data_IF_061051613048
#
_entry.id   IF_061051613048
#
_cell.length_a   1.000
_cell.length_b   1.000
_cell.length_c   1.000
_cell.angle_alpha   90.00
_cell.angle_beta   90.00
_cell.angle_gamma   90.00
#
_symmetry.space_group_name_H-M   'P 1'
#
loop_
_entity.id
_entity.type
_entity.pdbx_description
1 polymer ?
#
# COMPACT_ATOMS: atom_id res chain seq x y z
N UNK A 1 31.04 24.45 4.22
CA UNK A 1 30.71 24.49 5.25
C UNK A 1 29.07 23.70 4.28
N UNK A 2 28.97 22.74 4.03
CA UNK A 2 27.57 22.31 3.16
C UNK A 2 26.55 22.30 4.19
N UNK A 3 25.05 23.00 4.39
CA UNK A 3 23.82 22.86 5.19
C UNK A 3 23.68 21.92 4.69
N UNK A 4 23.18 20.72 5.52
CA UNK A 4 22.42 19.89 5.36
C UNK A 4 20.83 20.12 5.59
N UNK A 5 19.99 20.21 4.10
CA UNK A 5 18.81 20.34 4.36
C UNK A 5 17.94 19.40 4.80
N UNK A 6 17.47 19.74 5.86
CA UNK A 6 16.11 18.39 6.18
C UNK A 6 15.68 18.29 5.13
N UNK A 7 15.15 16.28 4.90
CA UNK A 7 14.37 16.12 4.01
C UNK A 7 13.11 15.97 4.09
N UNK A 8 12.70 16.85 3.49
CA UNK A 8 11.55 17.53 3.50
C UNK A 8 10.46 15.80 3.72
N UNK A 9 9.76 15.40 4.59
CA UNK A 9 8.47 14.54 4.66
C UNK A 9 7.55 14.81 3.52
N UNK A 10 7.74 14.98 2.08
CA UNK A 10 6.45 14.55 1.24
C UNK A 10 5.86 14.23 1.91
N UNK A 11 4.38 14.89 2.25
CA UNK A 11 3.07 14.50 2.96
C UNK A 11 2.67 14.43 1.24
N UNK A 12 2.38 12.71 1.39
CA UNK A 12 1.74 12.95 -0.37
C UNK A 12 0.03 13.69 -0.44
N UNK A 13 0.92 14.98 -1.85
CA UNK A 13 -0.76 15.25 -1.84
C UNK A 13 -2.31 14.41 -2.19
N UNK A 14 -3.25 15.14 -1.27
CA UNK A 14 -4.48 14.13 -1.56
C UNK A 14 -4.85 14.07 -2.63
N UNK A 15 -4.39 14.19 -3.98
CA UNK A 15 -4.63 14.33 -5.33
C UNK A 15 -3.35 13.43 -6.41
N UNK A 16 -2.50 13.02 -5.75
CA UNK A 16 -1.86 11.60 -6.21
C UNK A 16 -1.96 10.69 -6.81
N UNK A 17 -2.21 10.01 -7.59
CA UNK A 17 -2.47 8.65 -7.86
C UNK A 17 -1.95 7.64 -7.03
N UNK A 18 -2.74 6.43 -6.78
CA UNK A 18 -2.03 5.52 -5.93
C UNK A 18 -0.69 4.87 -7.07
N UNK A 19 0.35 5.05 -6.41
CA UNK A 19 1.73 4.63 -7.17
C UNK A 19 1.75 3.13 -7.17
N UNK A 20 1.99 2.16 -8.04
CA UNK A 20 2.30 0.69 -8.12
C UNK A 20 3.57 0.20 -7.26
N UNK A 21 3.72 -0.79 -6.77
CA UNK A 21 4.87 -1.00 -6.23
C UNK A 21 6.12 -0.76 -7.53
N UNK A 22 7.07 -1.07 -7.58
CA UNK A 22 8.33 -1.29 -8.51
C UNK A 22 8.32 -2.71 -7.93
N UNK A 23 9.33 -3.35 -9.29
CA UNK A 23 9.67 -4.62 -9.32
C UNK A 23 10.70 -5.21 -7.86
N UNK A 24 11.52 -4.21 -7.63
CA UNK A 24 12.15 -4.23 -6.31
C UNK A 24 11.95 -4.18 -4.59
N UNK A 25 10.48 -3.48 -4.89
CA UNK A 25 9.97 -3.30 -3.84
C UNK A 25 9.03 -4.42 -3.65
N UNK A 26 8.35 -4.99 -4.54
CA UNK A 26 7.65 -6.75 -4.70
C UNK A 26 8.14 -7.34 -4.18
N UNK A 27 9.65 -7.65 -4.81
CA UNK A 27 10.45 -8.70 -4.80
C UNK A 27 10.92 -8.49 -3.03
N UNK A 28 11.15 -7.46 -2.52
CA UNK A 28 11.26 -7.40 -0.96
C UNK A 28 10.39 -7.32 -0.14
N UNK A 29 9.23 -7.32 -0.86
CA UNK A 29 7.84 -7.49 0.20
C UNK A 29 7.48 -8.71 0.26
N UNK A 30 7.56 -9.39 -1.06
CA UNK A 30 7.71 -11.11 -0.86
C UNK A 30 8.66 -11.63 0.17
N UNK A 31 9.93 -11.51 0.18
CA UNK A 31 10.53 -11.46 0.94
C UNK A 31 10.84 -11.78 2.79
N UNK A 32 9.14 -10.94 2.82
CA UNK A 32 8.91 -10.21 4.15
C UNK A 32 7.70 -10.84 4.75
N UNK A 33 6.79 -11.57 3.81
CA UNK A 33 5.76 -12.63 3.84
C UNK A 33 5.84 -13.47 4.89
N UNK A 34 5.03 -13.60 5.77
CA UNK A 34 4.53 -14.26 6.98
C UNK A 34 3.74 -14.93 6.68
N UNK A 35 4.16 -16.58 7.02
CA UNK A 35 2.96 -17.38 7.32
C UNK A 35 1.61 -17.54 7.71
N UNK A 36 1.59 -16.25 8.71
CA UNK A 36 0.33 -16.22 9.38
C UNK A 36 0.11 -14.81 9.48
N UNK A 37 0.12 -14.47 7.97
CA UNK A 37 -0.29 -12.86 8.23
C UNK A 37 -1.90 -12.13 8.17
N UNK A 38 -1.61 -11.27 8.22
CA UNK A 38 -3.30 -10.11 8.47
C UNK A 38 -3.45 -10.22 7.09
N UNK A 39 -4.80 -10.76 6.92
CA UNK A 39 -5.22 -10.13 5.74
C UNK A 39 -5.35 -8.24 5.68
N UNK A 40 -5.05 -7.54 4.52
CA UNK A 40 -4.79 -6.67 4.42
C UNK A 40 -5.45 -6.00 3.00
N UNK A 41 -6.42 -5.10 2.75
CA UNK A 41 -6.82 -4.48 2.01
C UNK A 41 -6.45 -2.98 1.32
N UNK A 42 -5.40 -2.22 0.37
CA UNK A 42 -5.05 -1.20 0.43
C UNK A 42 -6.43 -0.10 -0.44
N UNK A 43 -6.47 1.27 0.39
CA UNK A 43 -7.91 1.51 -0.11
C UNK A 43 -7.39 2.82 -0.45
N UNK A 44 -7.70 3.27 -1.59
CA UNK A 44 -7.32 4.86 -1.69
C UNK A 44 -8.98 5.40 -2.26
N UNK A 45 -9.36 6.85 -2.16
CA UNK A 45 -10.81 7.36 -1.74
C UNK A 45 -11.78 6.65 -1.71
N UNK A 46 -11.12 5.70 -0.41
CA UNK A 46 -13.01 4.32 -0.48
C UNK A 46 -12.85 3.31 -1.31
N UNK A 47 -12.25 3.43 -2.42
CA UNK A 47 -11.80 2.37 -3.21
C UNK A 47 -10.59 1.47 -2.88
N UNK A 48 -10.62 0.15 -3.15
CA UNK A 48 -9.18 -0.85 -3.06
C UNK A 48 -8.70 -0.72 -4.14
N UNK A 49 -7.38 -0.98 -4.31
CA UNK A 49 -6.28 -0.39 -4.98
C UNK A 49 -5.69 -2.16 -4.98
N UNK A 50 -5.30 -2.39 -6.37
CA UNK A 50 -4.39 -3.41 -6.38
C UNK A 50 -3.30 -2.80 -6.25
N UNK A 51 -2.37 -2.75 -5.52
CA UNK A 51 -0.81 -2.10 -5.21
C UNK A 51 0.63 -2.70 -6.12
N UNK A 52 -0.12 -4.08 -6.88
CA UNK A 52 0.76 -4.44 -8.01
C UNK A 52 0.66 -3.56 -8.79
N UNK A 53 -0.45 -2.81 -10.11
CA UNK A 53 -0.92 -2.43 -10.82
C UNK A 53 -1.26 -0.86 -10.66
N UNK A 54 -1.52 -0.38 -9.42
CA UNK A 54 -2.07 0.73 -9.27
C UNK A 54 -3.03 0.82 -9.64
N UNK A 55 -4.00 -0.14 -9.78
CA UNK A 55 -5.48 0.52 -10.33
C UNK A 55 -6.21 0.04 -9.24
N UNK A 56 -7.19 1.27 -9.20
CA UNK A 56 -8.35 1.56 -8.24
C UNK A 56 -9.41 0.82 -9.00
N UNK A 57 -9.83 -0.22 -7.85
CA UNK A 57 -11.10 -1.29 -7.80
C UNK A 57 -12.67 -0.02 -8.15
N UNK A 58 -13.45 -0.10 -9.13
CA UNK A 58 -15.23 0.56 -8.47
C UNK A 58 -15.11 0.40 -7.58
N UNK A 59 -16.04 1.48 -6.61
CA UNK A 59 -16.57 2.01 -5.73
C UNK A 59 -17.53 0.89 -5.54
N UNK A 60 -18.57 0.26 -6.26
CA UNK A 60 -19.18 -0.44 -5.86
C UNK A 60 -19.12 -1.87 -5.66
N UNK A 61 -17.97 -2.12 -6.09
CA UNK A 61 -17.70 -3.22 -5.73
C UNK A 61 -17.92 -3.89 -4.04
N UNK A 62 -18.30 -4.94 -3.87
CA UNK A 62 -18.91 -5.55 -3.12
C UNK A 62 -17.29 -5.99 -1.94
N UNK A 63 -17.55 -5.48 -0.53
CA UNK A 63 -16.51 -5.54 0.16
C UNK A 63 -15.97 -7.49 0.04
N UNK A 64 -16.42 -7.94 0.14
CA UNK A 64 -15.61 -9.54 -0.20
C UNK A 64 -14.96 -10.09 -1.39
N UNK A 65 -14.92 -8.90 -2.85
CA UNK A 65 -14.87 -9.15 -3.67
C UNK A 65 -13.35 -8.24 -4.01
N UNK A 66 -13.56 -7.59 -3.42
CA UNK A 66 -12.21 -6.27 -3.27
C UNK A 66 -11.15 -7.16 -3.06
N UNK A 67 -9.94 -6.55 -3.71
CA UNK A 67 -8.41 -7.44 -3.80
C UNK A 67 -8.06 -7.03 -2.17
N UNK A 68 -7.88 -8.40 -1.65
CA UNK A 68 -7.11 -8.56 -0.37
C UNK A 68 -5.86 -9.40 -0.31
N UNK A 69 -4.97 -8.72 0.15
CA UNK A 69 -3.62 -9.35 0.07
C UNK A 69 -3.35 -10.04 1.83
N UNK A 70 -2.75 -10.87 1.12
CA UNK A 70 -2.34 -12.48 2.68
C UNK A 70 -0.99 -11.76 2.94
N UNK A 71 -0.67 -12.40 4.28
CA UNK A 71 0.51 -12.57 4.11
C UNK A 71 1.70 -11.61 4.59
N UNK A 72 0.93 -10.63 5.05
CA UNK A 72 1.44 -9.33 5.11
C UNK A 72 1.78 -9.40 6.82
N UNK A 73 3.07 -8.67 7.28
CA UNK A 73 2.61 -8.19 8.87
C UNK A 73 2.30 -7.06 8.73
N UNK A 74 2.25 -6.44 9.69
CA UNK A 74 1.82 -5.03 10.16
C UNK A 74 2.62 -3.19 9.46
N UNK A 75 3.71 -4.04 9.80
CA UNK A 75 4.78 -2.94 9.69
C UNK A 75 4.75 -2.80 7.81
N UNK A 76 4.96 -4.29 7.58
CA UNK A 76 5.01 -4.45 5.85
C UNK A 76 4.20 -3.92 5.33
N UNK A 77 2.62 -4.30 5.84
CA UNK A 77 2.03 -3.35 5.05
C UNK A 77 1.45 -1.94 5.03
N UNK A 78 2.00 -1.21 6.54
CA UNK A 78 2.45 0.20 6.69
C UNK A 78 3.30 0.78 5.39
N UNK A 79 4.44 0.40 4.98
CA UNK A 79 5.54 0.45 4.57
C UNK A 79 4.87 0.49 2.95
N UNK A 80 3.72 -0.46 2.77
CA UNK A 80 3.87 -0.68 1.11
C UNK A 80 2.68 0.40 1.09
N UNK A 81 1.67 0.93 2.11
CA UNK A 81 0.55 1.80 2.60
C UNK A 81 1.52 3.18 1.96
N UNK A 82 2.35 3.29 2.42
CA UNK A 82 3.52 4.41 2.44
C UNK A 82 3.66 4.70 1.23
N UNK A 83 4.67 3.86 0.34
CA UNK A 83 4.91 4.17 -0.98
C UNK A 83 3.69 3.71 -2.03
N UNK A 84 2.92 3.13 -1.98
CA UNK A 84 1.45 3.06 -2.52
C UNK A 84 0.98 4.06 -2.77
N UNK A 85 0.59 4.91 -1.61
CA UNK A 85 -0.02 6.39 -1.03
C UNK A 85 -1.63 5.98 -1.21
N UNK A 86 -1.74 4.46 -0.35
CA UNK A 86 -2.75 4.09 -0.09
C UNK A 86 -3.11 3.93 1.60
N UNK A 87 -4.45 3.92 1.98
CA UNK A 87 -4.64 3.16 3.30
C UNK A 87 -4.99 1.88 3.81
N UNK A 88 -3.97 1.61 4.56
CA UNK A 88 -4.19 0.08 4.89
C UNK A 88 -5.13 -0.39 5.76
N UNK A 89 -6.38 -1.44 5.36
CA UNK A 89 -7.33 -2.41 6.22
C UNK A 89 -7.42 -3.74 6.62
N UNK A 90 -6.78 -3.44 7.83
CA UNK A 90 -6.55 -5.11 8.35
C UNK A 90 -8.07 -5.73 8.61
N UNK A 91 -7.97 -6.99 8.03
CA UNK A 91 -9.65 -7.88 8.29
C UNK A 91 -8.92 -8.34 9.57
N UNK A 92 -10.26 -8.23 10.82
CA UNK A 92 -10.07 -8.52 11.90
C UNK A 92 -10.78 -10.14 12.01
#
# INVERSE_FOLDING_TARGET
>A
MQKSQPQAFHSPSADEAPQPLDVQSLNTFRARQVERGTPVRFIYRGSAVDIVSGQVQDPATPVSHQITYWNFDRATALAVAEITRTKPVFAH
#
